data_IF_298981560191
#
_entry.id   IF_298981560191
#
_cell.length_a   1.000
_cell.length_b   1.000
_cell.length_c   1.000
_cell.angle_alpha   90.00
_cell.angle_beta   90.00
_cell.angle_gamma   90.00
#
_symmetry.space_group_name_H-M   'P 1'
#
loop_
_entity.id
_entity.type
_entity.pdbx_description
1 polymer ?
#
# COMPACT_ATOMS: atom_id res chain seq x y z
N UNK A 1 -0.73 -6.67 -31.28
CA UNK A 1 -1.01 -7.94 -30.99
C UNK A 1 -2.11 -8.21 -29.86
N UNK A 2 -3.48 -8.86 -29.95
CA UNK A 2 -4.18 -9.08 -29.01
C UNK A 2 -3.27 -10.39 -27.99
N UNK A 3 -3.89 -9.98 -26.62
CA UNK A 3 -3.68 -11.04 -25.46
C UNK A 3 -5.08 -11.63 -25.31
N UNK A 4 -4.64 -12.90 -24.54
CA UNK A 4 -5.56 -13.07 -23.33
C UNK A 4 -5.94 -12.33 -22.78
N UNK A 5 -5.10 -12.05 -21.78
CA UNK A 5 -5.10 -10.90 -20.33
C UNK A 5 -4.84 -9.82 -20.40
N UNK A 6 -4.90 -8.44 -20.43
CA UNK A 6 -3.85 -7.99 -19.80
C UNK A 6 -4.29 -7.28 -18.10
N UNK A 7 -3.11 -7.31 -17.94
CA UNK A 7 -2.37 -6.96 -16.40
C UNK A 7 -2.06 -5.66 -15.99
N UNK A 8 -3.02 -5.13 -15.41
CA UNK A 8 -2.65 -3.84 -14.75
C UNK A 8 -2.03 -3.76 -13.24
N UNK A 9 -0.67 -3.30 -13.53
CA UNK A 9 0.31 -3.78 -12.48
C UNK A 9 1.09 -4.66 -12.11
N UNK A 10 2.82 -3.62 -12.03
CA UNK A 10 3.74 -4.71 -12.47
C UNK A 10 4.05 -5.22 -10.65
N UNK A 11 3.72 -5.01 -10.13
CA UNK A 11 4.59 -5.27 -8.92
C UNK A 11 3.40 -7.10 -8.52
N UNK A 12 4.46 -7.43 -7.11
CA UNK A 12 3.96 -8.98 -6.72
C UNK A 12 2.63 -9.56 -7.11
N UNK A 13 1.68 -9.05 -6.57
CA UNK A 13 0.41 -9.35 -7.23
C UNK A 13 -0.08 -9.50 -8.63
N UNK A 14 0.56 -8.68 -9.40
CA UNK A 14 0.55 -8.38 -10.91
C UNK A 14 0.74 -9.53 -11.79
N UNK A 15 2.44 -9.82 -11.18
CA UNK A 15 3.32 -10.34 -11.78
C UNK A 15 2.87 -11.98 -11.39
N UNK A 16 2.27 -12.60 -10.24
CA UNK A 16 2.21 -13.61 -9.90
C UNK A 16 0.91 -14.18 -10.70
N UNK A 17 -0.62 -13.06 -11.27
CA UNK A 17 -1.50 -13.40 -11.87
C UNK A 17 -0.97 -13.61 -12.89
N UNK A 18 0.06 -13.06 -13.81
CA UNK A 18 0.63 -13.24 -15.14
C UNK A 18 1.21 -14.47 -15.34
N UNK A 19 2.38 -15.17 -14.27
CA UNK A 19 2.78 -16.42 -14.33
C UNK A 19 1.64 -17.68 -13.56
N UNK A 20 0.52 -17.42 -13.32
CA UNK A 20 -0.56 -18.43 -13.39
C UNK A 20 -1.19 -18.46 -14.08
N UNK A 21 -1.46 -17.21 -15.24
CA UNK A 21 -2.07 -17.59 -16.27
C UNK A 21 -1.04 -17.95 -17.37
N UNK A 22 -0.20 -17.51 -18.09
CA UNK A 22 1.01 -18.84 -18.47
C UNK A 22 1.02 -19.69 -18.37
N UNK A 23 0.78 -20.29 -17.32
CA UNK A 23 1.05 -21.31 -16.55
C UNK A 23 -0.16 -22.39 -17.58
N UNK A 24 -0.86 -21.51 -17.43
CA UNK A 24 -2.75 -22.30 -18.15
C UNK A 24 -2.16 -21.58 -19.99
N UNK A 25 -1.36 -21.62 -20.17
CA UNK A 25 -1.58 -21.71 -21.71
C UNK A 25 -1.98 -20.21 -22.16
N UNK A 26 -2.13 -19.25 -21.49
CA UNK A 26 -2.42 -17.75 -21.89
C UNK A 26 -1.57 -17.04 -22.22
N UNK A 27 -1.72 -16.05 -23.46
CA UNK A 27 -1.05 -15.22 -23.67
C UNK A 27 -1.28 -14.01 -22.49
N UNK A 28 -0.16 -13.21 -22.11
CA UNK A 28 -0.48 -12.33 -21.14
C UNK A 28 0.57 -11.08 -21.49
N UNK A 29 -0.19 -9.69 -21.50
CA UNK A 29 0.82 -8.58 -21.40
C UNK A 29 0.25 -7.92 -19.78
N UNK A 30 1.31 -7.43 -18.94
CA UNK A 30 1.40 -6.89 -17.90
C UNK A 30 1.67 -5.16 -18.47
N UNK A 31 1.29 -4.47 -17.62
CA UNK A 31 1.57 -3.03 -18.10
C UNK A 31 1.31 -2.77 -16.64
N UNK A 32 2.57 -1.55 -16.65
CA UNK A 32 2.93 -1.02 -14.99
C UNK A 32 4.21 -0.42 -15.16
N UNK A 33 4.89 0.36 -14.11
CA UNK A 33 5.44 1.09 -13.88
C UNK A 33 6.54 0.17 -13.81
N UNK A 34 8.16 0.82 -14.65
CA UNK A 34 9.24 -0.04 -13.97
C UNK A 34 9.55 -0.48 -12.52
N UNK A 35 9.85 -1.40 -12.47
CA UNK A 35 9.89 -2.54 -10.99
C UNK A 35 10.56 -1.84 -9.90
N UNK A 36 12.13 -0.87 -10.49
CA UNK A 36 12.50 -0.37 -9.93
C UNK A 36 12.04 1.33 -9.12
N UNK A 37 11.05 1.91 -9.48
CA UNK A 37 10.64 2.61 -9.17
C UNK A 37 9.02 2.51 -8.04
N UNK A 38 9.19 0.90 -7.94
CA UNK A 38 7.98 0.38 -6.87
C UNK A 38 8.45 0.64 -5.53
N UNK A 39 7.24 1.03 -4.85
CA UNK A 39 7.79 1.09 -3.02
C UNK A 39 8.73 0.45 -2.59
N UNK A 40 7.81 -1.06 -2.86
CA UNK A 40 8.87 -2.17 -2.51
C UNK A 40 10.47 -2.07 -2.68
N UNK A 41 10.84 -1.79 -4.17
CA UNK A 41 12.02 -1.55 -4.14
C UNK A 41 13.35 -1.25 -3.45
N UNK A 42 12.22 0.22 -2.60
CA UNK A 42 13.20 0.96 -1.43
C UNK A 42 12.96 0.03 -0.04
N UNK A 43 12.60 -1.00 0.21
CA UNK A 43 12.38 -1.75 1.37
C UNK A 43 13.76 -2.50 1.65
N UNK A 44 14.67 -2.53 2.59
CA UNK A 44 15.54 -2.63 2.55
C UNK A 44 15.86 -4.34 3.04
N UNK A 45 14.57 -4.20 3.96
CA UNK A 45 14.28 -5.93 4.13
C UNK A 45 12.66 -6.53 4.28
N UNK A 46 12.50 -7.71 3.93
CA UNK A 46 11.12 -7.93 3.71
C UNK A 46 11.20 -9.37 4.37
N UNK A 47 10.64 -9.87 5.55
CA UNK A 47 11.00 -11.01 6.05
C UNK A 47 9.74 -11.37 6.56
N UNK A 48 7.94 -11.11 5.55
CA UNK A 48 6.94 -11.71 5.83
C UNK A 48 6.80 -12.26 4.33
N UNK A 49 7.45 -12.69 3.44
CA UNK A 49 7.04 -13.13 2.25
C UNK A 49 7.71 -14.90 2.32
N UNK A 50 6.75 -15.68 1.54
CA UNK A 50 6.77 -16.42 1.79
C UNK A 50 7.85 -17.96 0.88
N UNK A 51 8.99 -17.96 1.86
CA UNK A 51 10.27 -18.66 0.83
C UNK A 51 10.93 -17.88 0.26
N UNK A 52 11.02 -16.62 0.61
CA UNK A 52 11.88 -15.58 0.72
C UNK A 52 12.44 -14.80 1.91
N UNK A 53 12.69 -15.10 2.64
CA UNK A 53 12.80 -14.72 3.83
C UNK A 53 14.20 -13.81 4.00
N UNK A 54 14.41 -12.77 4.83
CA UNK A 54 15.18 -11.77 4.74
C UNK A 54 15.76 -11.25 3.69
N UNK A 55 15.12 -11.15 2.62
CA UNK A 55 15.32 -10.48 1.52
C UNK A 55 14.99 -8.95 1.14
N UNK A 56 15.60 -8.16 0.28
CA UNK A 56 15.91 -6.79 -0.07
C UNK A 56 14.62 -6.71 -0.91
N UNK A 57 13.59 -5.53 -0.59
CA UNK A 57 12.20 -5.31 -1.70
C UNK A 57 12.93 -5.63 -3.26
N UNK A 58 14.31 -4.72 -3.72
CA UNK A 58 14.99 -4.56 -4.90
C UNK A 58 15.14 -6.29 -5.03
N UNK A 59 15.52 -7.48 -4.21
CA UNK A 59 16.22 -8.73 -5.10
C UNK A 59 14.99 -9.59 -5.24
N UNK A 60 13.59 -9.04 -4.11
CA UNK A 60 12.59 -9.81 -4.37
C UNK A 60 12.06 -9.34 -5.84
N UNK A 61 11.91 -8.04 -6.24
CA UNK A 61 11.15 -7.70 -7.60
C UNK A 61 11.95 -8.02 -8.46
N UNK A 62 13.48 -8.05 -8.52
CA UNK A 62 14.18 -8.57 -9.91
C UNK A 62 13.67 -10.19 -10.28
N UNK A 63 14.00 -11.13 -8.70
CA UNK A 63 13.29 -12.26 -9.25
C UNK A 63 11.78 -12.58 -9.69
N UNK A 64 11.12 -11.80 -9.23
CA UNK A 64 9.84 -12.01 -9.73
C UNK A 64 9.76 -11.67 -11.11
N UNK A 65 10.07 -10.49 -11.64
CA UNK A 65 10.46 -10.04 -13.00
C UNK A 65 11.16 -10.91 -13.88
N UNK A 66 12.09 -11.38 -13.21
CA UNK A 66 12.74 -12.88 -14.21
C UNK A 66 12.31 -13.82 -14.36
N UNK A 67 11.63 -14.13 -13.26
CA UNK A 67 10.45 -15.66 -13.03
C UNK A 67 9.39 -15.18 -14.42
N UNK A 68 8.54 -14.04 -14.19
CA UNK A 68 7.29 -13.56 -15.22
C UNK A 68 8.06 -13.64 -16.93
N UNK A 69 9.28 -13.36 -17.04
CA UNK A 69 9.83 -13.06 -18.18
C UNK A 69 10.16 -14.16 -18.68
N UNK A 70 10.64 -15.62 -17.91
CA UNK A 70 11.28 -16.67 -18.52
C UNK A 70 9.67 -17.62 -18.51
N UNK A 71 8.59 -16.90 -18.02
CA UNK A 71 7.21 -17.80 -18.13
C UNK A 71 7.13 -16.85 -19.42
N UNK A 72 7.13 -16.37 -20.32
CA UNK A 72 6.39 -15.60 -21.45
C UNK A 72 5.80 -14.65 -21.67
N UNK A 73 5.78 -13.70 -20.01
CA UNK A 73 5.28 -12.70 -19.89
C UNK A 73 5.43 -11.06 -20.79
N UNK A 74 4.45 -10.72 -21.48
CA UNK A 74 5.06 -10.16 -22.28
C UNK A 74 4.66 -8.40 -21.46
N UNK A 75 5.72 -7.48 -21.41
CA UNK A 75 5.75 -6.19 -20.86
C UNK A 75 5.76 -5.00 -21.28
N UNK A 76 4.48 -3.87 -21.05
CA UNK A 76 4.85 -2.48 -21.15
C UNK A 76 5.03 -1.39 -20.10
N UNK A 77 5.90 -0.88 -20.10
CA UNK A 77 6.64 0.25 -19.15
C UNK A 77 5.24 1.02 -19.64
N UNK A 78 4.76 1.54 -18.59
CA UNK A 78 3.83 3.22 -18.49
C UNK A 78 2.49 2.87 -17.60
N UNK A 79 1.72 3.96 -17.64
CA UNK A 79 1.00 4.02 -16.82
C UNK A 79 -0.38 4.08 -17.95
N UNK A 80 -1.03 3.27 -17.42
CA UNK A 80 -2.32 3.47 -18.61
C UNK A 80 -3.49 4.41 -18.16
N UNK A 81 -3.78 5.28 -18.84
CA UNK A 81 -4.69 6.11 -18.58
C UNK A 81 -5.98 6.53 -19.13
N UNK A 82 -6.47 5.47 -19.63
CA UNK A 82 -7.27 4.84 -19.88
C UNK A 82 -8.23 3.64 -20.11
N UNK A 83 -9.11 2.94 -19.97
CA UNK A 83 -9.69 1.66 -20.01
C UNK A 83 -11.16 1.77 -20.52
N UNK A 84 -11.65 0.36 -21.53
CA UNK A 84 -12.34 0.65 -22.02
C UNK A 84 -12.94 -0.93 -21.89
N UNK A 85 -14.13 -1.40 -21.80
CA UNK A 85 -14.53 -2.71 -21.83
C UNK A 85 -15.89 -2.48 -22.98
N UNK A 86 -15.49 -3.40 -24.07
CA UNK A 86 -16.40 -3.29 -25.45
C UNK A 86 -16.05 -4.68 -26.24
N UNK A 87 -16.48 -5.59 -26.00
CA UNK A 87 -16.27 -6.75 -26.53
C UNK A 87 -14.69 -7.22 -26.12
N UNK A 88 -14.24 -7.10 -25.46
CA UNK A 88 -12.71 -7.13 -25.41
C UNK A 88 -12.84 -5.85 -24.09
N UNK A 89 -11.28 -6.10 -23.71
CA UNK A 89 -10.91 -4.89 -23.04
C UNK A 89 -9.41 -4.22 -23.47
N UNK A 90 -9.42 -3.31 -23.59
CA UNK A 90 -8.61 -2.11 -24.22
C UNK A 90 -7.84 -1.01 -23.15
N UNK A 91 -6.56 -1.07 -23.23
CA UNK A 91 -6.06 -0.35 -22.22
C UNK A 91 -4.82 0.66 -23.04
N UNK A 92 -5.02 2.37 -22.42
CA UNK A 92 -4.59 3.29 -23.49
C UNK A 92 -3.03 3.59 -22.54
N UNK A 93 -2.01 3.23 -23.11
CA UNK A 93 -0.22 3.90 -22.42
C UNK A 93 0.01 4.71 -23.25
N UNK A 94 -0.18 6.36 -23.36
CA UNK A 94 0.53 6.88 -23.79
C UNK A 94 -0.30 7.13 -25.21
N UNK A 95 0.46 7.31 -26.29
CA UNK A 95 -0.17 7.22 -27.74
C UNK A 95 -0.63 5.58 -28.03
N UNK A 96 -0.55 4.63 -27.28
CA UNK A 96 -0.90 3.30 -27.84
C UNK A 96 -2.50 2.41 -27.13
N UNK A 97 -2.58 1.82 -28.07
CA UNK A 97 -3.84 1.14 -27.40
C UNK A 97 -3.95 -0.85 -27.28
N UNK A 98 -3.41 -1.23 -26.32
CA UNK A 98 -3.46 -2.52 -25.75
C UNK A 98 -4.64 -2.89 -25.73
N UNK A 99 -4.75 -4.54 -26.50
CA UNK A 99 -5.71 -5.21 -26.08
C UNK A 99 -6.13 -6.72 -25.61
N UNK A 100 -7.10 -6.83 -25.12
CA UNK A 100 -6.88 -8.45 -24.67
C UNK A 100 -7.97 -8.56 -24.27
N UNK A 101 -8.84 -10.06 -24.12
CA UNK A 101 -10.15 -10.54 -23.71
C UNK A 101 -10.95 -10.56 -21.97
N UNK A 102 -9.63 -10.67 -21.14
CA UNK A 102 -9.92 -10.26 -20.13
C UNK A 102 -8.89 -9.28 -19.43
N UNK A 103 -9.39 -8.43 -18.03
CA UNK A 103 -8.30 -7.80 -17.33
C UNK A 103 -8.06 -8.05 -15.74
N UNK A 104 -6.90 -8.30 -15.61
CA UNK A 104 -6.51 -8.36 -13.82
C UNK A 104 -6.47 -6.95 -13.66
N UNK A 105 -6.83 -6.37 -12.86
CA UNK A 105 -6.27 -5.04 -12.11
C UNK A 105 -5.62 -5.39 -11.34
N UNK A 106 -4.19 -4.81 -10.70
CA UNK A 106 -3.43 -5.23 -9.80
C UNK A 106 -2.69 -3.48 -9.11
N UNK A 107 -3.51 -2.91 -9.27
CA UNK A 107 -3.04 -1.08 -9.21
C UNK A 107 -2.01 -0.69 -8.11
N UNK A 108 -2.07 -1.86 -6.96
CA UNK A 108 -1.25 -1.97 -5.61
C UNK A 108 -2.13 -0.17 -5.33
N UNK A 109 -1.42 -0.18 -4.04
CA UNK A 109 -1.87 1.32 -3.12
C UNK A 109 -1.42 2.45 -4.27
N UNK A 110 -2.54 3.24 -4.14
CA UNK A 110 -2.30 4.45 -4.51
C UNK A 110 -1.92 5.78 -3.51
N UNK A 111 -0.64 6.06 -4.24
CA UNK A 111 -0.02 7.30 -3.02
C UNK A 111 -1.08 8.52 -3.05
N UNK A 112 -1.32 8.62 -1.71
CA UNK A 112 -2.09 10.04 -0.99
C UNK A 112 -1.13 10.76 -0.91
N UNK A 113 -1.24 12.19 -1.18
CA UNK A 113 -0.56 13.38 -0.68
C UNK A 113 -0.21 12.58 1.19
N UNK A 114 1.35 12.83 1.43
CA UNK A 114 1.87 12.25 2.92
C UNK A 114 1.75 13.61 3.42
N UNK A 115 0.84 13.65 4.64
CA UNK A 115 1.58 14.61 5.62
C UNK A 115 3.20 14.81 5.95
N UNK A 116 3.22 16.75 6.37
CA UNK A 116 4.54 16.92 7.16
C UNK A 116 5.22 16.03 8.16
N UNK A 117 6.51 15.42 7.98
CA UNK A 117 6.82 14.69 8.89
C UNK A 117 6.90 13.10 8.97
N UNK A 118 5.62 12.62 7.94
CA UNK A 118 5.49 11.25 7.52
C UNK A 118 6.47 10.61 7.00
N UNK A 119 7.12 10.57 6.13
CA UNK A 119 8.36 9.96 5.60
C UNK A 119 9.40 9.94 6.54
N UNK A 120 9.88 11.29 7.21
CA UNK A 120 10.87 11.66 8.09
C UNK A 120 10.04 10.33 9.52
N UNK A 121 9.35 10.21 10.01
CA UNK A 121 9.21 9.12 11.12
C UNK A 121 9.00 8.02 10.36
N UNK A 122 9.00 7.29 9.47
CA UNK A 122 8.60 6.34 9.10
C UNK A 122 9.36 5.35 9.38
N UNK A 123 8.89 3.61 10.44
CA UNK A 123 9.41 3.11 10.92
C UNK A 123 9.98 3.34 12.15
N UNK A 124 9.94 5.04 12.10
CA UNK A 124 10.48 5.60 13.71
C UNK A 124 9.39 6.35 14.40
N UNK A 125 8.17 5.46 14.55
CA UNK A 125 7.05 5.96 15.10
C UNK A 125 6.09 6.26 14.45
N UNK A 126 6.28 6.53 13.00
CA UNK A 126 5.54 6.17 11.91
C UNK A 126 4.96 4.71 11.20
N UNK A 127 3.74 4.00 11.45
CA UNK A 127 3.54 3.00 10.80
C UNK A 127 2.07 3.14 9.62
N UNK A 128 2.24 2.10 8.80
CA UNK A 128 0.85 2.29 7.60
C UNK A 128 0.22 0.73 8.13
N UNK A 129 0.54 -0.03 9.28
CA UNK A 129 -0.45 -1.62 9.50
C UNK A 129 -0.07 -1.83 10.95
N UNK A 130 -1.45 -1.59 11.29
CA UNK A 130 -1.30 -1.88 13.07
C UNK A 130 -1.43 -3.21 13.32
N UNK A 131 -1.56 -4.23 12.49
CA UNK A 131 -1.31 -6.03 12.61
C UNK A 131 -0.03 -5.73 12.51
N UNK A 132 0.91 -5.41 11.71
CA UNK A 132 2.43 -5.55 11.72
C UNK A 132 3.47 -4.99 12.93
N UNK A 133 2.85 -3.71 12.91
CA UNK A 133 3.67 -2.86 14.25
C UNK A 133 3.03 -2.91 16.04
N UNK A 134 1.64 -3.20 15.37
CA UNK A 134 0.96 -2.82 17.16
C UNK A 134 1.57 -2.95 18.02
N UNK A 135 2.00 -4.33 18.57
CA UNK A 135 2.61 -4.87 19.57
C UNK A 135 4.00 -4.55 20.34
N UNK A 136 4.65 -3.49 19.41
CA UNK A 136 5.24 -2.69 19.43
C UNK A 136 5.20 -1.17 20.57
N UNK A 137 3.84 -0.36 20.59
CA UNK A 137 3.45 0.08 21.03
C UNK A 137 2.16 0.13 22.20
N UNK A 138 2.51 -1.51 22.68
CA UNK A 138 1.60 -2.12 23.21
C UNK A 138 2.16 -1.17 24.98
N UNK A 139 1.13 -0.57 25.75
CA UNK A 139 0.65 0.22 26.99
C UNK A 139 1.24 1.54 26.29
N UNK A 140 1.62 1.82 25.02
CA UNK A 140 1.77 3.65 24.78
C UNK A 140 1.21 4.35 24.40
N UNK A 141 0.67 5.30 24.03
CA UNK A 141 -0.16 6.36 23.65
C UNK A 141 0.22 7.00 22.30
N UNK A 142 -0.90 6.24 21.33
CA UNK A 142 -0.74 5.68 19.72
C UNK A 142 -1.77 6.24 19.30
N UNK A 143 -1.50 7.54 17.66
CA UNK A 143 -2.76 8.19 17.56
C UNK A 143 -2.90 7.07 16.10
N UNK A 144 -4.19 6.99 15.77
CA UNK A 144 -4.80 6.46 14.54
C UNK A 144 -4.94 7.58 13.69
N UNK A 145 -4.79 7.81 12.41
CA UNK A 145 -5.20 8.65 11.78
C UNK A 145 -5.91 7.96 10.65
N UNK A 146 -7.30 7.70 10.02
CA UNK A 146 -8.18 6.95 9.69
C UNK A 146 -8.56 7.71 8.54
N UNK A 147 -8.25 7.04 7.13
CA UNK A 147 -8.46 7.78 6.05
C UNK A 147 -9.08 6.33 5.09
N UNK A 148 -8.82 5.29 5.41
CA UNK A 148 -9.29 3.71 4.52
C UNK A 148 -11.10 3.70 5.83
N UNK A 149 -12.11 2.52 5.01
CA UNK A 149 -13.04 1.92 5.66
C UNK A 149 -12.29 1.20 6.95
N UNK A 150 -11.48 0.65 6.70
CA UNK A 150 -10.64 -0.61 7.40
C UNK A 150 -10.18 0.25 8.80
N UNK A 151 -9.94 1.22 8.97
CA UNK A 151 -9.70 2.24 9.88
C UNK A 151 -9.77 2.32 11.46
N UNK A 152 -11.03 2.07 11.37
CA UNK A 152 -11.84 2.01 12.97
C UNK A 152 -11.46 0.98 13.66
N UNK A 153 -11.43 -0.50 12.62
CA UNK A 153 -11.25 -1.96 13.10
C UNK A 153 -9.69 -2.16 13.39
N UNK A 154 -8.37 -1.61 12.67
CA UNK A 154 -7.69 -1.28 13.19
C UNK A 154 -6.99 -0.82 14.09
N UNK A 155 -8.10 0.44 14.77
CA UNK A 155 -7.82 1.50 15.98
C UNK A 155 -8.28 0.56 16.83
N UNK A 156 -9.25 -0.48 16.81
CA UNK A 156 -10.03 -1.25 18.10
C UNK A 156 -8.93 -2.32 18.27
N UNK A 157 -8.23 -2.95 17.09
CA UNK A 157 -7.07 -3.42 17.38
C UNK A 157 -6.08 -3.73 17.76
N UNK A 158 -5.74 -2.20 18.14
CA UNK A 158 -4.33 -1.55 18.48
C UNK A 158 -4.72 -1.31 20.13
N UNK A 159 -6.44 -0.98 20.33
CA UNK A 159 -6.72 -1.30 21.45
C UNK A 159 -6.58 -2.48 22.03
N UNK A 160 -7.01 -3.46 21.50
CA UNK A 160 -7.01 -4.75 22.03
C UNK A 160 -5.96 -5.02 22.21
N UNK A 161 -4.32 -5.02 21.71
CA UNK A 161 -3.27 -5.01 22.05
C UNK A 161 -2.59 -4.39 23.46
N UNK A 162 -3.50 -3.77 24.02
CA UNK A 162 -3.44 -2.65 25.25
C UNK A 162 -2.68 -1.42 24.88
N UNK A 163 -2.91 -0.97 23.41
CA UNK A 163 -2.14 0.81 23.18
C UNK A 163 -3.41 1.76 23.68
N UNK A 164 -2.93 2.86 24.20
CA UNK A 164 -3.64 3.83 24.64
C UNK A 164 -4.06 4.51 23.29
N UNK A 165 -5.20 4.01 22.36
CA UNK A 165 -5.64 4.84 21.22
C UNK A 165 -6.18 5.97 21.35
N UNK A 166 -5.79 6.93 20.32
CA UNK A 166 -6.83 8.20 19.89
C UNK A 166 -7.08 8.15 18.76
N UNK A 167 -8.43 8.61 18.09
CA UNK A 167 -8.35 8.17 16.75
C UNK A 167 -8.74 9.60 16.11
N UNK A 168 -8.00 10.11 14.86
CA UNK A 168 -8.13 11.32 14.20
C UNK A 168 -8.42 11.02 12.82
N UNK A 169 -9.68 11.63 12.31
CA UNK A 169 -10.46 12.04 11.45
C UNK A 169 -11.23 13.04 10.92
N UNK A 170 -11.48 13.41 10.23
CA UNK A 170 -12.85 14.54 9.70
C UNK A 170 -13.89 14.50 10.08
N UNK A 171 -14.59 13.04 10.59
CA UNK A 171 -15.34 12.63 11.42
C UNK A 171 -15.42 11.64 12.20
N UNK A 172 -16.34 11.23 13.22
CA UNK A 172 -16.23 9.85 13.73
C UNK A 172 -17.03 8.87 13.19
N UNK A 173 -16.18 8.02 12.64
CA UNK A 173 -16.43 6.91 11.64
C UNK A 173 -17.55 5.91 13.03
N UNK A 174 -18.17 4.91 11.90
CA UNK A 174 -18.78 4.00 12.61
C UNK A 174 -17.53 2.91 12.21
N UNK A 175 -18.40 1.83 13.56
CA UNK A 175 -17.31 0.62 13.69
C UNK A 175 -16.37 1.20 15.00
N UNK A 176 -16.06 2.65 14.84
CA UNK A 176 -15.26 2.60 16.36
C UNK A 176 -15.81 2.57 17.47
N UNK A 177 -14.84 2.08 18.30
CA UNK A 177 -14.94 1.44 20.17
C UNK A 177 -15.97 3.28 20.71
N UNK A 178 -16.83 2.97 21.36
CA UNK A 178 -17.32 4.31 21.80
C UNK A 178 -16.45 4.97 22.68
N UNK A 179 -15.39 4.11 23.37
CA UNK A 179 -14.22 4.45 24.57
C UNK A 179 -13.20 5.07 23.46
N UNK A 180 -12.83 4.74 22.73
CA UNK A 180 -11.68 5.12 21.69
C UNK A 180 -11.83 6.87 21.61
N UNK A 181 -10.92 7.45 22.53
CA UNK A 181 -11.04 8.71 22.08
C UNK A 181 -11.06 9.22 20.63
N UNK A 182 -11.71 10.24 20.22
CA UNK A 182 -11.62 11.22 19.03
C UNK A 182 -11.53 12.50 19.25
N UNK A 183 -10.25 12.91 17.94
CA UNK A 183 -10.41 13.98 17.55
C UNK A 183 -10.61 14.39 16.43
N UNK A 184 -11.48 15.28 16.08
CA UNK A 184 -11.69 15.70 14.94
C UNK A 184 -10.44 16.68 14.30
N UNK A 185 -10.16 16.70 13.20
CA UNK A 185 -9.07 17.57 12.32
C UNK A 185 -8.74 17.21 10.86
N UNK A 186 -8.60 17.98 10.13
CA UNK A 186 -7.73 17.76 8.53
C UNK A 186 -6.02 18.29 8.39
N UNK A 187 -5.49 19.40 9.30
CA UNK A 187 -4.56 19.52 8.85
C UNK A 187 -3.55 19.25 9.90
N UNK A 188 -2.79 18.05 9.47
CA UNK A 188 -1.70 16.75 9.92
C UNK A 188 -0.52 17.31 9.62
N UNK A 189 0.39 17.17 10.95
CA UNK A 189 1.67 16.71 10.61
C UNK A 189 2.39 16.27 11.88
N UNK A 190 2.93 15.18 11.26
CA UNK A 190 4.18 14.26 12.84
C UNK A 190 5.44 15.47 13.22
N UNK A 191 5.14 15.65 14.28
CA UNK A 191 6.25 15.79 14.94
C UNK A 191 7.16 14.92 15.90
N UNK A 192 8.22 14.88 15.73
CA UNK A 192 9.57 14.30 16.68
C UNK A 192 10.90 15.18 16.35
N UNK A 193 11.52 14.20 17.22
CA UNK A 193 13.17 14.87 17.07
C UNK A 193 14.08 13.00 16.16
N UNK A 194 14.36 12.31 16.85
CA UNK A 194 14.68 10.53 16.36
C UNK A 194 14.00 10.12 15.86
N UNK A 195 12.36 10.16 16.80
CA UNK A 195 11.17 9.57 16.77
C UNK A 195 9.94 10.39 16.65
N UNK A 196 8.84 9.90 16.19
CA UNK A 196 7.74 10.32 17.00
C UNK A 196 7.32 10.58 18.24
N UNK A 197 7.08 12.15 18.51
CA UNK A 197 6.42 12.82 20.02
C UNK A 197 5.13 12.83 20.07
N UNK A 198 4.84 13.34 18.83
CA UNK A 198 3.38 14.27 19.00
C UNK A 198 2.99 14.10 17.19
N UNK A 199 1.41 14.12 17.23
CA UNK A 199 1.04 14.77 16.21
C UNK A 199 0.05 15.99 16.29
N UNK A 200 0.56 16.99 15.52
CA UNK A 200 -0.31 18.06 15.22
C UNK A 200 -1.28 17.94 14.65
N UNK A 201 -2.73 18.13 15.12
CA UNK A 201 -4.04 18.32 14.50
C UNK A 201 -4.15 19.80 14.52
N UNK A 202 -4.92 20.50 13.38
CA UNK A 202 -5.31 21.49 13.15
C UNK A 202 -4.39 22.86 14.13
N UNK A 203 -2.87 22.48 14.57
CA UNK A 203 -2.13 23.45 15.59
C UNK A 203 -1.83 23.48 16.99
N UNK A 204 -3.14 22.06 17.25
CA UNK A 204 -3.11 21.59 18.27
C UNK A 204 -2.21 20.18 18.55
N UNK A 205 -1.24 20.36 19.70
CA UNK A 205 0.20 19.16 19.59
C UNK A 205 -0.88 17.66 20.72
N UNK A 206 -0.67 16.77 19.53
CA UNK A 206 -1.37 15.57 20.55
C UNK A 206 0.12 14.24 20.72
N UNK A 207 0.37 14.09 22.25
CA UNK A 207 1.51 14.02 22.71
C UNK A 207 1.28 11.93 22.16
N UNK A 208 2.30 11.37 21.58
CA UNK A 208 2.17 10.38 20.92
C UNK A 208 3.15 9.54 21.05
N UNK A 209 3.59 8.24 21.35
CA UNK A 209 4.93 7.27 20.54
C UNK A 209 4.68 6.64 19.24
N UNK A 210 3.73 6.82 18.85
CA UNK A 210 3.21 6.43 17.44
C UNK A 210 2.11 6.85 16.98
N UNK A 211 2.43 7.13 15.62
CA UNK A 211 1.34 7.60 14.81
C UNK A 211 1.27 6.45 13.35
N UNK A 212 -0.32 6.02 13.37
CA UNK A 212 -0.97 4.53 12.69
C UNK A 212 -1.68 5.64 11.50
N UNK A 213 -1.40 5.67 10.60
CA UNK A 213 -1.83 6.14 9.33
C UNK A 213 -2.61 5.11 8.26
N UNK A 214 -3.39 5.16 8.08
CA UNK A 214 -4.30 3.82 7.75
C UNK A 214 -5.55 4.41 6.86
N UNK A 215 -4.44 4.14 5.39
CA UNK A 215 -5.40 4.64 3.88
C UNK A 215 -5.97 3.55 3.19
#
# INVERSE_FOLDING_TARGET
>A
MSHDILVLGSGPAGLAAAVAARGRGKSVLVIGNRWQDSPLARAERVDNYLGLPASSGKALLEQFYDHAAKAGVDFVTGRAVSMMVYGGVFATVGSQVYDGKALILAPGVQRQAKYPGEETYLGRGVSYCATCDGMLYRGKPVIVVGRSPDAPLEANYLKSLGCQVTYVAGQRPEGLDGDVPFVQGSRLAVIGEQAVTALEVDGAKLPCAGVFILR
#
